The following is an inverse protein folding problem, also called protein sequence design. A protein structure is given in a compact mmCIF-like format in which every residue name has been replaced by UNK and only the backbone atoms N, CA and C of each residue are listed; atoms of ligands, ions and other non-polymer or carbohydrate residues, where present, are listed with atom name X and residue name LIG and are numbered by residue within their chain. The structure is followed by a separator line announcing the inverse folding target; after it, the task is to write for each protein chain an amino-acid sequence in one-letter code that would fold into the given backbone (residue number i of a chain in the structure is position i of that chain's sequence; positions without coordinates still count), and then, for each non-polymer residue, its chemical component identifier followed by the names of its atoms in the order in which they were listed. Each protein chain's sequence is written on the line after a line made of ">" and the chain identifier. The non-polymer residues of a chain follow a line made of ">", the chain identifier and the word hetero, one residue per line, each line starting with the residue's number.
data_IF_833105944486
#
_entry.id   IF_833105944486
#
_cell.length_a   1.000
_cell.length_b   1.000
_cell.length_c   1.000
_cell.angle_alpha   90.00
_cell.angle_beta   90.00
_cell.angle_gamma   90.00
#
_symmetry.space_group_name_H-M   'P 1'
#
loop_
_entity.id
_entity.type
_entity.pdbx_description
1 polymer ?
#
# COMPACT_ATOMS: atom_id res chain seq x y z
N UNK A 1 -0.45 -12.72 -15.76
CA UNK A 1 0.97 -11.45 -15.51
C UNK A 1 2.02 -11.77 -14.12
N UNK A 2 2.93 -11.90 -14.57
CA UNK A 2 4.01 -12.06 -13.23
C UNK A 2 4.52 -10.70 -12.73
N UNK A 3 3.83 -10.07 -11.20
CA UNK A 3 3.81 -8.92 -10.89
C UNK A 3 4.36 -8.89 -9.14
N UNK A 4 4.99 -7.87 -8.80
CA UNK A 4 4.69 -7.97 -7.29
C UNK A 4 2.99 -7.57 -6.83
N UNK A 5 2.60 -6.93 -7.68
CA UNK A 5 1.20 -6.39 -7.20
C UNK A 5 0.26 -8.03 -7.50
N UNK A 6 0.44 -8.21 -8.10
CA UNK A 6 -0.95 -9.56 -8.83
C UNK A 6 -0.31 -10.75 -7.90
N UNK A 7 1.03 -10.75 -7.30
CA UNK A 7 1.19 -11.55 -6.18
C UNK A 7 0.57 -11.34 -4.84
N UNK A 8 0.38 -9.86 -4.57
CA UNK A 8 0.06 -9.81 -3.61
C UNK A 8 -1.32 -9.66 -3.32
N UNK A 9 -2.24 -9.74 -4.62
CA UNK A 9 -3.82 -10.03 -4.82
C UNK A 9 -3.90 -11.27 -4.51
N UNK A 10 -3.39 -12.13 -5.47
CA UNK A 10 -3.27 -13.57 -5.22
C UNK A 10 -3.10 -14.24 -3.40
N UNK A 11 -1.77 -13.71 -2.73
CA UNK A 11 -2.03 -14.12 -1.94
C UNK A 11 -3.09 -13.75 -0.52
N UNK A 12 -3.59 -12.20 -0.91
CA UNK A 12 -4.53 -11.44 0.00
C UNK A 12 -5.45 -12.34 -0.06
N UNK A 13 -6.21 -12.46 -1.02
CA UNK A 13 -7.28 -13.54 -1.17
C UNK A 13 -6.86 -14.95 -0.90
N UNK A 14 -6.08 -15.55 -0.51
CA UNK A 14 -6.14 -16.66 0.56
C UNK A 14 -5.95 -16.55 1.49
N UNK A 15 -5.53 -15.24 1.94
CA UNK A 15 -5.04 -15.00 3.23
C UNK A 15 -5.26 -13.45 4.04
N UNK A 16 -6.83 -13.18 3.98
CA UNK A 16 -7.09 -11.88 3.99
C UNK A 16 -7.31 -11.25 5.05
N UNK A 17 -6.56 -12.03 6.45
CA UNK A 17 -5.98 -11.36 7.38
C UNK A 17 -4.50 -10.77 7.22
N UNK A 18 -3.95 -11.22 6.80
CA UNK A 18 -2.93 -10.94 6.30
C UNK A 18 -2.62 -9.48 5.63
N UNK A 19 -1.39 -8.70 6.58
CA UNK A 19 -0.85 -7.60 6.29
C UNK A 19 0.05 -7.19 5.62
N UNK A 20 0.25 -6.26 4.67
CA UNK A 20 1.14 -6.11 3.22
C UNK A 20 2.25 -5.01 4.25
N UNK A 21 2.84 -4.65 4.28
CA UNK A 21 4.06 -4.09 4.50
C UNK A 21 5.01 -3.51 3.13
N UNK A 22 5.12 -2.42 2.99
CA UNK A 22 6.18 -2.04 2.16
C UNK A 22 6.57 -0.50 2.41
N UNK A 23 7.81 -0.78 1.75
CA UNK A 23 8.80 0.34 2.41
C UNK A 23 10.23 -0.12 1.28
N UNK A 24 10.46 1.65 0.63
CA UNK A 24 12.13 1.34 0.56
C UNK A 24 13.17 1.34 1.16
N UNK A 25 13.95 0.97 1.10
CA UNK A 25 15.47 1.41 1.44
C UNK A 25 15.88 1.95 1.48
N UNK A 26 15.35 3.29 0.73
CA UNK A 26 15.69 5.05 0.74
C UNK A 26 14.21 5.57 0.94
N UNK A 27 14.08 6.71 1.39
CA UNK A 27 13.25 7.28 1.29
C UNK A 27 12.61 8.23 -0.30
N UNK A 28 13.87 7.72 -1.40
CA UNK A 28 13.64 8.10 -2.56
C UNK A 28 12.74 6.84 -3.10
N UNK A 29 12.71 5.43 -2.77
CA UNK A 29 12.16 4.64 -3.31
C UNK A 29 11.22 4.69 -2.54
N UNK A 30 10.26 4.82 -1.25
CA UNK A 30 9.23 5.10 -0.82
C UNK A 30 8.52 5.72 -1.65
N UNK A 31 8.88 6.83 -2.04
CA UNK A 31 8.21 7.73 -2.86
C UNK A 31 7.90 7.35 -4.09
N UNK A 32 8.98 6.44 -4.90
CA UNK A 32 8.54 5.73 -5.80
C UNK A 32 7.34 4.95 -5.96
N UNK A 33 6.73 4.06 -4.80
CA UNK A 33 6.34 3.36 -4.56
C UNK A 33 4.89 4.06 -4.32
N UNK A 34 4.69 5.21 -3.39
CA UNK A 34 3.89 6.24 -3.08
C UNK A 34 3.35 6.58 -4.68
N UNK A 35 4.13 7.06 -5.90
CA UNK A 35 3.43 7.80 -7.13
C UNK A 35 2.96 6.42 -7.99
N UNK A 36 3.66 4.93 -8.04
CA UNK A 36 2.66 4.05 -7.89
C UNK A 36 1.69 3.52 -7.42
N UNK A 37 1.16 3.77 -6.06
CA UNK A 37 0.39 3.79 -5.34
C UNK A 37 -0.97 4.80 -5.34
N UNK A 38 -0.57 5.83 -6.26
CA UNK A 38 -1.30 7.07 -6.23
C UNK A 38 -1.80 6.82 -8.16
N UNK A 39 -1.22 6.52 -8.62
CA UNK A 39 -1.35 6.27 -10.14
C UNK A 39 -2.81 4.71 -10.06
N UNK A 40 -2.31 3.83 -9.37
CA UNK A 40 -3.02 2.55 -9.55
C UNK A 40 -4.31 2.68 -8.61
N UNK A 41 -4.77 4.11 -7.59
CA UNK A 41 -5.61 4.13 -6.51
C UNK A 41 -6.59 3.57 -6.87
N UNK A 42 -7.44 3.80 -8.29
CA UNK A 42 -8.96 3.35 -8.49
C UNK A 42 -8.68 2.21 -8.40
N UNK A 43 -8.12 1.24 -8.72
CA UNK A 43 -7.53 -0.14 -8.65
C UNK A 43 -7.56 -0.45 -7.46
N UNK A 44 -6.37 -0.04 -6.66
CA UNK A 44 -6.31 -0.95 -5.25
C UNK A 44 -7.55 -0.26 -4.13
N UNK A 45 -7.83 0.83 -4.18
CA UNK A 45 -8.86 1.54 -3.19
C UNK A 45 -10.01 0.77 -2.83
N UNK A 46 -10.79 -0.27 -4.16
CA UNK A 46 -12.06 -1.06 -3.63
C UNK A 46 -11.67 -2.44 -3.41
N UNK A 47 -10.25 -2.91 -3.39
CA UNK A 47 -9.78 -4.37 -2.84
C UNK A 47 -8.99 -4.17 -1.14
N UNK A 48 -8.48 -2.64 -0.97
CA UNK A 48 -7.58 -2.59 -0.07
C UNK A 48 -7.86 -1.25 0.60
N UNK A 49 -7.70 -1.68 1.95
CA UNK A 49 -7.51 -0.30 3.47
C UNK A 49 -6.02 -0.67 3.21
N UNK A 50 -5.31 1.12 3.01
CA UNK A 50 -4.36 1.85 2.71
C UNK A 50 -4.16 2.31 3.48
N UNK A 51 -2.87 2.20 4.50
CA UNK A 51 -2.82 3.16 5.47
C UNK A 51 -0.90 3.71 5.02
N UNK A 52 -0.49 4.86 5.50
CA UNK A 52 0.94 5.18 5.28
C UNK A 52 1.81 5.76 6.76
N UNK A 53 2.37 5.53 6.99
CA UNK A 53 3.26 6.02 8.43
C UNK A 53 3.58 7.28 7.53
N UNK A 54 3.12 8.31 8.76
CA UNK A 54 3.42 9.89 8.26
C UNK A 54 4.80 9.90 9.51
N UNK A 55 5.70 11.17 8.96
CA UNK A 55 7.16 11.56 9.98
C UNK A 55 6.63 11.82 11.31
N UNK A 56 5.25 12.41 11.65
CA UNK A 56 5.22 12.94 12.90
C UNK A 56 4.05 12.42 13.29
N UNK A 57 3.21 11.90 12.96
CA UNK A 57 1.58 11.14 13.07
C UNK A 57 1.26 9.82 13.37
N UNK A 58 2.70 8.92 12.80
CA UNK A 58 2.55 7.32 12.97
C UNK A 58 1.32 6.84 11.62
N UNK A 59 1.23 5.79 12.08
CA UNK A 59 0.07 4.99 10.60
C UNK A 59 -1.00 5.81 11.09
N UNK A 60 -1.59 6.46 10.08
CA UNK A 60 -2.73 7.08 9.56
C UNK A 60 -2.84 6.48 8.48
N UNK A 61 -4.63 6.77 7.50
CA UNK A 61 -5.32 6.43 6.32
C UNK A 61 -4.25 7.02 5.27
N UNK A 62 -4.37 6.19 4.13
CA UNK A 62 -3.46 6.88 3.14
C UNK A 62 -4.49 8.04 2.09
N UNK A 63 -3.75 9.06 2.22
CA UNK A 63 -4.16 10.13 1.34
C UNK A 63 -3.27 10.86 0.45
N UNK A 64 -4.04 11.10 -0.48
CA UNK A 64 -2.96 11.35 -2.66
C UNK A 64 -2.34 12.85 -1.82
N UNK A 65 -1.06 13.42 -2.50
CA UNK A 65 -0.55 14.53 -2.34
C UNK A 65 0.03 14.43 -0.92
N UNK A 66 0.01 13.60 0.22
CA UNK A 66 0.70 13.27 1.56
C UNK A 66 2.11 12.26 1.38
N UNK A 67 3.26 12.98 2.22
CA UNK A 67 4.48 12.15 2.35
C UNK A 67 4.40 10.59 3.24
N UNK A 68 5.02 10.04 3.11
CA UNK A 68 4.65 8.94 3.82
C UNK A 68 5.81 8.00 3.43
N UNK A 69 6.50 7.36 4.46
CA UNK A 69 7.81 6.47 4.91
C UNK A 69 7.17 5.46 4.48
N UNK A 70 6.56 4.70 4.58
CA UNK A 70 6.29 3.56 4.53
C UNK A 70 4.39 3.16 4.35
N UNK A 71 4.17 1.81 3.48
CA UNK A 71 2.42 2.00 3.84
C UNK A 71 2.58 0.52 3.94
N UNK A 72 1.28 0.51 4.71
CA UNK A 72 0.36 -0.90 4.81
C UNK A 72 -0.51 -1.28 3.82
N UNK A 73 -1.06 -2.02 3.15
CA UNK A 73 -2.41 -2.71 3.03
C UNK A 73 -2.61 -3.61 4.05
N UNK A 74 -4.42 -3.66 4.11
CA UNK A 74 -5.13 -5.09 4.27
C UNK A 74 -6.06 -5.27 3.41
N UNK A 75 -6.63 -6.45 3.16
CA UNK A 75 -7.40 -6.92 2.15
C UNK A 75 -8.90 -5.92 3.03
N UNK A 76 -9.72 -5.45 2.30
CA UNK A 76 -10.89 -5.80 2.35
C UNK A 76 -12.29 -7.11 2.10
N UNK A 77 -12.56 -7.11 2.98
CA UNK A 77 -13.64 -8.40 3.60
C UNK A 77 -14.96 -7.79 2.52
N UNK A 78 -15.29 -8.22 1.88
CA UNK A 78 -16.52 -7.79 1.63
C UNK A 78 -17.66 -9.21 2.25
#
# INVERSE_FOLDING_TARGET
>A
MISVAATVISFTNLFPDAIIYSEGSTDSRTRLYQVGVNKYWQEISPLFEVYGVAENEGLVPFEQNRRFKAFIGRRKIN
#
